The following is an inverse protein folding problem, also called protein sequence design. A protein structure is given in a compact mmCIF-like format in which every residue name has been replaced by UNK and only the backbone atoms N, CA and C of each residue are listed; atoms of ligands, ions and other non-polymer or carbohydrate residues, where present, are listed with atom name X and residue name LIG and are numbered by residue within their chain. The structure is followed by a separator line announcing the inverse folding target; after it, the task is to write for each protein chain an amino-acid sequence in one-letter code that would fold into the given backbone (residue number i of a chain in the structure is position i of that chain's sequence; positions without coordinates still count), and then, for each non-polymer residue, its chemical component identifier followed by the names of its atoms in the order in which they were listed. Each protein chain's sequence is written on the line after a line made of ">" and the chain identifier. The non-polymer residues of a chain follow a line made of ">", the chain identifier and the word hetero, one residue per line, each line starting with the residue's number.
data_IF_584512568675
#
_entry.id   IF_584512568675
#
_cell.length_a   1.000
_cell.length_b   1.000
_cell.length_c   1.000
_cell.angle_alpha   90.00
_cell.angle_beta   90.00
_cell.angle_gamma   90.00
#
_symmetry.space_group_name_H-M   'P 1'
#
loop_
_entity.id
_entity.type
_entity.pdbx_description
1 polymer ?
#
# COMPACT_ATOMS: atom_id res chain seq x y z
N UNK A 1 -6.02 -6.41 23.43
CA UNK A 1 -6.15 -5.41 22.57
C UNK A 1 -4.76 -5.66 22.01
N UNK A 2 -3.82 -4.83 23.23
CA UNK A 2 -2.05 -4.53 22.87
C UNK A 2 -1.30 -5.45 22.08
N UNK A 3 -1.72 -6.85 22.61
CA UNK A 3 -1.36 -8.11 21.50
C UNK A 3 -1.20 -8.24 20.15
N UNK A 4 -2.56 -8.04 19.98
CA UNK A 4 -2.38 -7.93 18.31
C UNK A 4 -2.72 -6.71 17.61
N UNK A 5 -2.46 -5.49 18.06
CA UNK A 5 -2.33 -4.08 17.03
C UNK A 5 -0.09 -4.76 17.42
N UNK A 6 0.40 -4.95 18.41
CA UNK A 6 1.65 -5.19 18.22
C UNK A 6 1.66 -6.60 17.37
N UNK A 7 0.33 -6.98 16.92
CA UNK A 7 0.82 -8.05 15.79
C UNK A 7 1.18 -7.54 14.54
N UNK A 8 0.31 -6.39 14.21
CA UNK A 8 -0.36 -5.78 12.95
C UNK A 8 1.29 -5.11 12.57
N UNK A 9 1.42 -4.01 14.15
CA UNK A 9 2.77 -3.23 13.70
C UNK A 9 4.24 -4.19 13.22
N UNK A 10 4.02 -5.78 13.96
CA UNK A 10 5.12 -6.79 13.37
C UNK A 10 4.87 -6.71 12.11
N UNK A 11 3.55 -6.93 11.43
CA UNK A 11 3.32 -7.45 9.75
C UNK A 11 3.74 -6.20 9.38
N UNK A 12 3.54 -4.83 9.44
CA UNK A 12 4.32 -3.55 8.66
C UNK A 12 5.55 -3.62 8.89
N UNK A 13 6.16 -4.10 9.96
CA UNK A 13 8.03 -3.94 9.72
C UNK A 13 7.89 -5.07 9.20
N UNK A 14 8.04 -6.71 8.87
CA UNK A 14 8.28 -7.76 8.21
C UNK A 14 7.86 -7.26 6.74
N UNK A 15 6.90 -7.05 6.35
CA UNK A 15 6.60 -6.16 4.94
C UNK A 15 6.67 -4.78 4.82
N UNK A 16 7.84 -4.30 3.97
CA UNK A 16 7.94 -2.91 4.01
C UNK A 16 7.26 -2.47 3.12
N UNK A 17 6.34 -1.18 3.41
CA UNK A 17 6.02 -0.32 2.34
C UNK A 17 4.37 -1.10 2.34
N UNK A 18 3.70 -1.89 3.02
CA UNK A 18 2.53 -2.78 2.88
C UNK A 18 1.68 -1.98 2.03
N UNK A 19 0.67 -2.27 1.34
CA UNK A 19 -0.17 -1.69 0.60
C UNK A 19 -1.58 -1.97 0.94
N UNK A 20 -2.40 -0.56 1.57
CA UNK A 20 -3.68 -0.37 2.42
C UNK A 20 -4.82 -0.62 1.20
N UNK A 21 -5.75 -1.38 1.48
CA UNK A 21 -6.88 -0.89 0.67
C UNK A 21 -7.92 -0.77 1.62
N UNK A 22 -8.99 0.17 1.16
CA UNK A 22 -10.03 0.68 2.43
C UNK A 22 -11.33 0.62 1.60
N UNK A 23 -12.20 0.61 2.35
CA UNK A 23 -13.73 0.76 1.95
C UNK A 23 -14.19 1.41 3.16
N UNK A 24 -15.73 1.61 2.47
CA UNK A 24 -16.44 2.34 3.44
C UNK A 24 -16.60 2.60 4.69
N UNK A 25 -16.29 1.67 5.65
CA UNK A 25 -16.22 1.00 7.14
C UNK A 25 -15.07 1.77 7.43
N UNK A 26 -14.25 2.58 6.78
CA UNK A 26 -13.05 3.13 7.47
C UNK A 26 -13.74 5.46 7.70
N UNK A 27 -14.63 5.42 6.85
CA UNK A 27 -15.47 6.68 7.20
C UNK A 27 -16.62 6.58 7.87
N UNK A 28 -16.91 5.54 8.55
CA UNK A 28 -18.09 5.47 9.25
C UNK A 28 -17.83 6.33 10.68
N UNK A 29 -16.77 6.06 11.02
CA UNK A 29 -16.46 7.48 12.67
C UNK A 29 -16.54 8.30 12.12
N UNK A 30 -16.37 8.75 11.00
CA UNK A 30 -16.71 10.21 9.91
C UNK A 30 -18.11 10.81 9.72
N UNK A 31 -19.07 9.89 10.53
CA UNK A 31 -20.70 10.48 10.19
C UNK A 31 -21.07 9.73 8.91
N UNK A 32 -20.21 8.98 7.73
CA UNK A 32 -20.69 8.37 6.33
C UNK A 32 -21.09 7.01 6.85
N UNK A 33 -22.52 6.88 6.50
CA UNK A 33 -22.48 5.42 6.48
C UNK A 33 -22.09 4.36 5.68
N UNK A 34 -21.92 3.58 5.88
CA UNK A 34 -21.44 2.53 5.01
C UNK A 34 -22.62 1.85 4.03
N UNK A 35 -22.02 0.98 2.89
CA UNK A 35 -23.31 0.74 2.22
C UNK A 35 -24.06 -0.26 2.99
N UNK A 36 -23.65 -1.36 3.70
CA UNK A 36 -23.97 -2.69 4.37
C UNK A 36 -24.28 -3.13 5.36
N UNK A 37 -24.22 -2.66 6.74
CA UNK A 37 -23.93 -2.44 7.77
C UNK A 37 -25.20 -2.88 8.49
N UNK A 38 -25.54 -3.69 9.12
CA UNK A 38 -26.77 -3.75 9.59
C UNK A 38 -27.21 -3.07 10.15
N UNK A 39 -28.78 -1.93 9.75
CA UNK A 39 -29.62 -1.00 10.45
C UNK A 39 -28.74 0.29 10.36
N UNK A 40 -28.48 0.96 9.60
CA UNK A 40 -27.12 1.89 9.34
C UNK A 40 -27.02 1.92 7.54
N UNK A 41 -26.77 0.88 6.82
CA UNK A 41 -25.98 0.38 5.29
C UNK A 41 -27.33 1.28 4.53
N UNK A 42 -26.11 2.18 3.63
CA UNK A 42 -27.05 2.44 2.42
C UNK A 42 -28.68 1.86 1.59
N UNK A 43 -27.56 0.29 1.37
CA UNK A 43 -29.01 -0.36 0.35
C UNK A 43 -29.28 -1.39 1.41
N UNK A 44 -29.98 -1.00 2.82
CA UNK A 44 -31.13 -1.69 3.42
C UNK A 44 -32.11 -0.36 2.97
N UNK A 45 -32.45 0.88 2.34
CA UNK A 45 -33.26 1.54 2.33
C UNK A 45 -33.14 1.99 0.56
N UNK A 46 -32.50 1.66 -0.19
CA UNK A 46 -32.45 1.88 -1.75
C UNK A 46 -31.87 0.83 -2.48
N UNK A 47 -32.41 0.98 -3.61
CA UNK A 47 -31.44 -0.08 -4.87
C UNK A 47 -30.17 0.47 -5.58
N UNK A 48 -29.22 -0.02 -5.31
CA UNK A 48 -28.08 0.40 -5.84
C UNK A 48 -28.18 0.57 -7.35
N UNK A 49 -29.08 -0.74 -7.78
CA UNK A 49 -29.04 -0.19 -9.44
C UNK A 49 -30.20 1.38 -9.91
N UNK A 50 -30.96 1.55 -9.25
CA UNK A 50 -31.22 2.77 -9.67
C UNK A 50 -30.56 3.82 -9.18
N UNK A 51 -30.12 3.84 -7.85
CA UNK A 51 -29.39 5.28 -7.25
C UNK A 51 -27.53 5.40 -8.06
N UNK A 52 -26.95 4.09 -8.30
CA UNK A 52 -25.29 4.24 -8.35
C UNK A 52 -25.28 3.53 -9.85
N UNK A 53 -26.40 3.22 -10.58
CA UNK A 53 -25.79 3.15 -12.05
C UNK A 53 -25.70 4.11 -13.15
N UNK A 54 -25.07 3.89 -14.13
CA UNK A 54 -25.15 4.91 -15.62
C UNK A 54 -26.42 4.66 -16.25
N UNK A 55 -27.41 3.57 -16.46
CA UNK A 55 -28.58 3.44 -16.54
C UNK A 55 -30.09 3.82 -15.70
N UNK A 56 -29.14 3.94 -14.21
CA UNK A 56 -30.21 4.73 -13.18
C UNK A 56 -30.52 5.96 -13.67
N UNK A 57 -29.04 6.60 -13.68
CA UNK A 57 -28.62 8.03 -13.96
C UNK A 57 -29.44 8.46 -15.16
N UNK A 58 -29.42 7.46 -16.49
CA UNK A 58 -30.09 8.18 -18.12
C UNK A 58 -31.66 8.14 -17.61
N UNK A 59 -31.98 7.05 -16.49
CA UNK A 59 -33.54 6.48 -16.79
C UNK A 59 -34.83 7.76 -15.75
N UNK A 60 -33.70 7.75 -14.75
CA UNK A 60 -34.30 8.60 -14.06
C UNK A 60 -32.92 9.71 -13.27
N UNK A 61 -33.03 11.02 -13.90
CA UNK A 61 -32.04 11.64 -13.33
C UNK A 61 -32.28 12.50 -11.95
N UNK A 62 -33.75 12.71 -11.93
CA UNK A 62 -34.36 13.04 -11.00
C UNK A 62 -34.06 12.42 -9.63
N UNK A 63 -34.36 11.28 -9.48
CA UNK A 63 -34.38 9.84 -8.70
C UNK A 63 -32.72 10.03 -8.33
N UNK A 64 -31.85 9.98 -9.42
CA UNK A 64 -30.65 9.71 -8.66
C UNK A 64 -29.84 11.22 -7.97
N UNK A 65 -30.07 12.32 -8.57
CA UNK A 65 -29.40 13.60 -8.10
C UNK A 65 -30.47 14.18 -6.59
N UNK A 66 -31.55 14.00 -6.63
CA UNK A 66 -32.57 14.18 -5.10
C UNK A 66 -31.79 13.20 -4.28
N UNK A 67 -31.62 11.77 -3.95
CA UNK A 67 -31.24 11.30 -3.30
C UNK A 67 -29.79 11.09 -2.82
N UNK A 68 -28.83 11.46 -4.28
CA UNK A 68 -27.57 11.40 -3.95
C UNK A 68 -27.16 12.93 -3.25
N UNK A 69 -27.40 13.76 -3.70
CA UNK A 69 -26.81 15.06 -2.98
C UNK A 69 -27.30 15.07 -1.43
N UNK A 70 -27.90 14.76 -0.57
CA UNK A 70 -28.26 14.06 0.70
C UNK A 70 -26.85 13.65 1.26
N UNK A 71 -26.38 12.59 0.29
CA UNK A 71 -25.48 11.99 0.65
C UNK A 71 -24.15 12.72 0.08
N UNK A 72 -24.00 13.32 -0.54
CA UNK A 72 -22.95 14.53 -1.44
C UNK A 72 -22.61 15.24 -0.27
N UNK A 73 -23.67 16.44 0.54
CA UNK A 73 -23.11 17.31 0.81
C UNK A 73 -22.72 16.72 2.79
N UNK A 74 -23.05 15.05 2.86
CA UNK A 74 -22.74 14.36 4.73
C UNK A 74 -21.14 14.14 4.44
N UNK A 75 -20.85 13.86 2.73
CA UNK A 75 -19.53 13.61 1.84
C UNK A 75 -18.30 14.48 2.26
N UNK A 76 -19.19 15.94 1.62
CA UNK A 76 -18.01 17.23 1.67
C UNK A 76 -18.14 17.61 2.72
N UNK A 77 -18.85 17.84 4.03
CA UNK A 77 -18.63 17.82 4.75
C UNK A 77 -17.98 17.80 6.39
N UNK A 78 -17.71 16.03 5.69
CA UNK A 78 -17.17 15.36 7.01
C UNK A 78 -15.88 15.50 6.99
N UNK A 79 -15.17 15.26 8.52
CA UNK A 79 -14.16 15.49 8.53
C UNK A 79 -13.43 14.13 8.52
N UNK A 80 -11.64 13.91 7.99
CA UNK A 80 -10.99 12.45 8.69
C UNK A 80 -11.33 12.39 10.00
N UNK A 81 -11.34 10.90 10.29
CA UNK A 81 -11.71 10.32 11.44
C UNK A 81 -9.61 9.89 11.87
N UNK A 82 -9.63 9.26 13.09
CA UNK A 82 -7.82 8.40 13.61
C UNK A 82 -7.49 7.38 12.12
N UNK A 83 -8.42 6.48 12.14
CA UNK A 83 -8.53 5.91 11.06
C UNK A 83 -7.28 6.73 9.72
N UNK A 84 -8.09 8.00 8.74
CA UNK A 84 -7.34 8.69 7.97
C UNK A 84 -5.79 9.19 8.20
N UNK A 85 -5.73 9.63 9.22
CA UNK A 85 -5.29 10.74 10.21
C UNK A 85 -4.14 9.72 10.32
N UNK A 86 -4.06 8.32 10.79
CA UNK A 86 -2.90 7.75 11.13
C UNK A 86 -2.61 7.43 9.79
N UNK A 87 -3.62 6.72 8.59
CA UNK A 87 -2.72 6.24 7.14
C UNK A 87 -1.93 7.15 6.74
N UNK A 88 -2.22 8.26 6.66
CA UNK A 88 -1.33 9.80 6.97
C UNK A 88 -0.23 10.41 7.34
N UNK A 89 0.40 9.84 8.78
CA UNK A 89 1.41 9.78 9.13
C UNK A 89 1.76 8.89 9.20
N UNK A 90 1.63 7.13 8.90
CA UNK A 90 2.39 5.78 8.80
C UNK A 90 2.73 6.19 6.78
N UNK A 91 1.97 7.04 6.42
CA UNK A 91 3.13 7.17 5.14
C UNK A 91 3.37 8.32 5.54
N UNK A 92 3.79 9.18 6.06
CA UNK A 92 4.77 10.59 6.45
C UNK A 92 5.94 9.95 7.04
N UNK A 93 5.62 8.84 7.92
CA UNK A 93 6.95 8.21 8.56
C UNK A 93 7.44 7.02 7.88
N UNK A 94 6.53 6.53 6.26
CA UNK A 94 7.33 5.71 5.74
C UNK A 94 7.18 4.39 6.11
N UNK A 95 5.89 3.75 6.80
CA UNK A 95 5.92 2.84 7.28
C UNK A 95 4.71 2.10 6.73
N UNK A 96 4.00 2.71 5.38
CA UNK A 96 3.29 1.84 4.99
C UNK A 96 3.60 2.58 3.50
N UNK A 97 2.93 1.82 2.38
CA UNK A 97 2.95 2.31 0.51
C UNK A 97 1.30 3.01 0.26
N UNK A 98 1.29 2.66 -1.18
CA UNK A 98 -0.32 3.50 -1.44
C UNK A 98 -1.71 2.76 -0.46
N UNK A 99 -2.35 4.09 -0.76
CA UNK A 99 -3.62 3.61 -0.91
C UNK A 99 -4.73 3.26 -1.39
N UNK A 100 -5.18 2.16 -1.39
CA UNK A 100 -5.93 2.00 -3.03
C UNK A 100 -7.33 2.33 -1.77
N UNK A 101 -8.25 3.02 -1.95
CA UNK A 101 -9.46 3.61 -1.62
C UNK A 101 -10.67 3.36 -2.88
N UNK A 102 -11.79 2.53 -2.27
CA UNK A 102 -13.09 2.61 -2.64
C UNK A 102 -13.99 4.01 -2.66
N UNK A 103 -13.56 4.46 -1.71
CA UNK A 103 -14.28 5.29 -0.96
C UNK A 103 -14.07 6.76 -1.94
N UNK A 104 -15.09 7.40 -2.37
CA UNK A 104 -15.45 8.53 -3.31
C UNK A 104 -15.12 10.01 -2.59
N UNK A 105 -14.84 10.25 -1.22
CA UNK A 105 -14.99 10.88 0.45
C UNK A 105 -14.48 12.10 0.64
N UNK A 106 -12.51 11.92 -0.21
CA UNK A 106 -11.60 12.39 0.22
C UNK A 106 -10.85 12.53 1.27
N UNK A 107 -11.64 11.67 1.96
CA UNK A 107 -10.52 11.77 3.64
C UNK A 107 -9.50 11.23 3.54
N UNK A 108 -8.79 10.70 2.64
CA UNK A 108 -7.52 9.72 3.08
C UNK A 108 -6.74 11.10 2.62
N UNK A 109 -7.28 12.08 1.61
CA UNK A 109 -5.68 13.11 1.24
C UNK A 109 -6.27 14.33 1.99
N UNK A 110 -7.20 14.23 2.89
CA UNK A 110 -7.63 14.93 3.80
C UNK A 110 -6.82 14.80 4.89
N UNK A 111 -7.12 13.45 5.41
CA UNK A 111 -6.29 13.17 6.59
C UNK A 111 -4.62 13.17 6.20
N UNK A 112 -4.06 13.52 5.37
CA UNK A 112 -2.41 13.32 5.37
C UNK A 112 -2.17 12.45 4.54
N UNK A 113 -2.80 11.62 3.72
CA UNK A 113 -2.16 10.42 2.50
C UNK A 113 -1.74 11.59 1.29
N UNK A 114 -0.74 11.24 1.10
CA UNK A 114 0.13 11.29 0.13
C UNK A 114 0.21 10.45 -1.28
N UNK A 115 0.33 9.45 -1.15
CA UNK A 115 0.47 8.07 -2.12
C UNK A 115 -1.39 7.48 -2.34
N UNK A 116 -1.85 7.68 -2.82
CA UNK A 116 -3.43 6.85 -3.28
C UNK A 116 -4.07 6.74 -4.26
N UNK A 117 -4.45 5.90 -4.27
CA UNK A 117 -5.29 5.17 -6.00
C UNK A 117 -6.96 5.30 -5.36
N UNK A 118 -7.63 6.21 -6.18
CA UNK A 118 -8.80 6.25 -5.53
C UNK A 118 -10.04 5.50 -7.40
N UNK A 119 -10.19 4.24 -6.77
CA UNK A 119 -10.13 3.23 -7.63
C UNK A 119 -11.75 3.44 -8.17
N UNK A 120 -12.60 3.83 -6.94
CA UNK A 120 -13.98 4.26 -7.45
C UNK A 120 -14.23 6.15 -8.15
N UNK A 121 -12.95 6.71 -8.63
CA UNK A 121 -13.06 7.94 -8.25
C UNK A 121 -13.40 8.87 -7.11
N UNK A 122 -14.04 10.38 -7.40
CA UNK A 122 -14.02 11.06 -5.89
C UNK A 122 -15.56 12.33 -6.15
N UNK A 123 -15.96 12.80 -5.61
CA UNK A 123 -16.80 13.54 -5.30
C UNK A 123 -15.97 15.27 -5.63
N UNK A 124 -14.90 15.94 -5.79
CA UNK A 124 -14.60 17.00 -6.18
C UNK A 124 -14.73 17.65 -7.61
N UNK A 125 -15.27 16.62 -8.07
CA UNK A 125 -15.24 17.47 -10.24
C UNK A 125 -16.86 16.75 -10.16
N UNK A 126 -17.05 17.20 -11.34
CA UNK A 126 -17.96 16.59 -12.47
C UNK A 126 -17.99 16.84 -14.12
N UNK A 127 -18.42 15.60 -14.82
CA UNK A 127 -17.80 15.79 -16.16
C UNK A 127 -19.08 15.98 -16.82
N UNK A 128 -19.35 16.54 -17.54
CA UNK A 128 -19.92 16.59 -19.28
C UNK A 128 -20.06 14.81 -19.80
N UNK A 129 -21.10 14.04 -20.02
CA UNK A 129 -21.19 13.16 -20.42
C UNK A 129 -21.25 13.36 -21.80
N UNK A 130 -21.59 14.08 -22.51
CA UNK A 130 -21.56 14.73 -23.79
C UNK A 130 -19.98 15.51 -24.56
N UNK A 131 -19.19 16.15 -23.78
CA UNK A 131 -18.07 16.74 -24.11
C UNK A 131 -17.20 16.56 -23.02
N UNK A 132 -17.34 16.26 -22.38
CA UNK A 132 -16.23 15.67 -21.57
C UNK A 132 -15.41 16.77 -20.13
N UNK A 133 -16.36 18.43 -20.70
CA UNK A 133 -15.98 19.33 -19.94
C UNK A 133 -16.10 18.96 -18.73
N UNK A 134 -15.13 19.32 -17.81
CA UNK A 134 -15.01 18.83 -16.50
C UNK A 134 -15.29 20.46 -15.10
N UNK A 135 -16.44 20.07 -14.36
CA UNK A 135 -16.55 21.46 -13.62
C UNK A 135 -16.49 20.77 -11.90
N UNK A 136 -16.03 21.65 -11.18
CA UNK A 136 -16.15 21.75 -9.53
C UNK A 136 -17.15 21.26 -9.14
N UNK A 137 -17.56 20.45 -8.15
CA UNK A 137 -19.17 19.49 -7.67
C UNK A 137 -20.14 20.85 -7.29
N UNK A 138 -19.22 21.94 -7.01
CA UNK A 138 -20.09 22.81 -6.02
C UNK A 138 -21.14 23.28 -7.11
N UNK A 139 -20.99 23.21 -8.75
CA UNK A 139 -21.58 23.68 -9.17
C UNK A 139 -22.91 22.80 -9.90
N UNK A 140 -22.64 21.88 -9.87
CA UNK A 140 -23.83 20.51 -10.04
C UNK A 140 -24.46 20.71 -8.69
N UNK A 141 -24.15 20.87 -7.73
CA UNK A 141 -25.15 20.69 -5.74
C UNK A 141 -26.08 22.13 -6.42
N UNK A 142 -25.25 23.21 -6.87
CA UNK A 142 -25.79 24.72 -6.79
C UNK A 142 -26.93 24.74 -8.16
N UNK A 143 -26.40 24.05 -9.16
CA UNK A 143 -27.66 23.72 -10.03
C UNK A 143 -29.04 22.80 -9.14
N UNK A 144 -28.79 21.66 -8.91
CA UNK A 144 -29.78 20.97 -8.31
C UNK A 144 -30.60 21.59 -7.32
N UNK A 145 -29.94 22.12 -6.25
CA UNK A 145 -30.66 23.46 -5.56
C UNK A 145 -31.70 24.41 -6.09
N UNK A 146 -31.24 24.56 -7.28
CA UNK A 146 -32.32 25.90 -7.73
C UNK A 146 -32.94 24.45 -8.59
N UNK A 147 -33.52 23.69 -8.69
CA UNK A 147 -33.96 22.43 -9.52
C UNK A 147 -33.53 22.31 -10.49
N UNK A 148 -32.62 22.53 -11.13
CA UNK A 148 -32.07 22.41 -12.19
C UNK A 148 -31.43 20.51 -12.75
N UNK A 149 -32.50 19.88 -12.73
CA UNK A 149 -32.41 18.49 -12.57
C UNK A 149 -32.74 17.77 -14.35
N UNK A 150 -31.70 17.26 -14.71
CA UNK A 150 -30.39 16.76 -14.44
C UNK A 150 -29.76 18.04 -14.66
N UNK A 151 -28.25 18.33 -14.02
CA UNK A 151 -27.44 19.62 -14.26
C UNK A 151 -27.36 19.35 -15.04
N UNK A 152 -26.91 20.48 -15.75
CA UNK A 152 -26.51 20.86 -17.76
C UNK A 152 -24.83 21.53 -17.74
N UNK A 153 -24.25 21.13 -18.62
CA UNK A 153 -23.33 21.86 -18.77
C UNK A 153 -23.39 23.17 -19.78
N UNK A 154 -22.57 23.98 -18.68
CA UNK A 154 -22.55 25.71 -19.54
C UNK A 154 -21.95 25.64 -20.90
N UNK A 155 -20.90 24.56 -21.37
CA UNK A 155 -20.75 24.48 -22.58
C UNK A 155 -21.12 24.00 -24.38
N UNK A 156 -22.18 22.79 -23.40
CA UNK A 156 -22.61 21.94 -25.11
C UNK A 156 -24.52 21.85 -24.44
N UNK A 157 -24.54 21.93 -22.96
CA UNK A 157 -26.03 21.83 -22.60
C UNK A 157 -25.71 20.20 -22.51
N UNK A 158 -24.73 19.05 -22.13
CA UNK A 158 -25.15 17.86 -21.99
C UNK A 158 -24.91 17.43 -20.68
N UNK A 159 -25.51 16.44 -19.70
CA UNK A 159 -25.79 16.58 -18.63
C UNK A 159 -24.43 16.30 -17.87
N UNK A 160 -23.98 16.82 -16.45
CA UNK A 160 -23.03 16.57 -15.58
C UNK A 160 -23.34 15.64 -14.90
N UNK A 161 -22.19 14.78 -15.09
CA UNK A 161 -22.42 13.44 -14.07
C UNK A 161 -20.99 13.80 -13.26
N UNK A 162 -21.10 13.15 -11.89
CA UNK A 162 -20.21 13.32 -10.55
C UNK A 162 -18.78 12.37 -10.97
N UNK A 163 -17.69 12.76 -11.28
CA UNK A 163 -16.02 11.79 -11.16
C UNK A 163 -16.12 10.63 -10.49
N UNK A 164 -17.30 10.15 -10.21
CA UNK A 164 -17.44 8.77 -9.41
C UNK A 164 -17.89 7.71 -10.38
N UNK A 165 -16.93 6.55 -9.74
CA UNK A 165 -17.51 5.45 -10.74
C UNK A 165 -18.58 4.93 -10.64
N UNK A 166 -19.71 4.66 -11.20
CA UNK A 166 -21.05 3.73 -11.25
C UNK A 166 -20.96 2.51 -12.05
N UNK A 167 -22.31 1.63 -11.08
CA UNK A 167 -21.97 0.25 -12.01
C UNK A 167 -22.30 0.52 -13.35
N UNK A 168 -21.74 -0.18 -14.22
CA UNK A 168 -21.76 -0.12 -16.07
C UNK A 168 -21.03 1.10 -16.53
N UNK A 169 -19.95 1.93 -15.39
CA UNK A 169 -18.96 2.46 -15.80
C UNK A 169 -17.24 1.20 -16.18
N UNK A 170 -16.61 1.82 -16.80
CA UNK A 170 -15.32 1.08 -16.45
C UNK A 170 -14.53 1.94 -15.77
N UNK A 171 -13.67 0.78 -15.31
CA UNK A 171 -12.48 1.36 -13.82
C UNK A 171 -11.51 2.08 -14.31
N UNK A 172 -11.15 3.29 -13.35
CA UNK A 172 -10.23 4.48 -14.07
C UNK A 172 -9.46 3.70 -14.21
N UNK A 173 -8.35 4.89 -14.46
CA UNK A 173 -6.43 4.44 -14.69
C UNK A 173 -6.53 4.24 -13.53
N UNK A 174 -6.28 4.88 -12.27
CA UNK A 174 -5.92 4.92 -10.84
C UNK A 174 -6.18 2.80 -10.60
N UNK A 175 -6.97 2.01 -10.82
CA UNK A 175 -7.17 0.78 -10.84
C UNK A 175 -6.67 0.08 -11.74
N UNK A 176 -6.54 0.65 -13.08
CA UNK A 176 -5.58 -0.04 -13.50
C UNK A 176 -4.00 -0.08 -13.56
N UNK A 177 -3.80 1.30 -13.19
CA UNK A 177 -2.25 1.49 -12.73
C UNK A 177 -2.34 0.55 -10.97
N UNK A 178 -3.33 0.58 -9.94
CA UNK A 178 -2.93 -0.42 -8.92
C UNK A 178 -2.78 -1.23 -9.04
N UNK A 179 -3.92 -2.23 -9.88
CA UNK A 179 -3.74 -3.67 -10.53
C UNK A 179 -2.68 -4.07 -11.09
N UNK A 180 -2.22 -3.23 -12.18
CA UNK A 180 -0.68 -3.55 -12.66
C UNK A 180 0.53 -3.58 -11.85
N UNK A 181 0.90 -2.59 -10.76
CA UNK A 181 1.69 -2.78 -9.83
C UNK A 181 1.44 -3.53 -8.82
N UNK A 182 0.62 -3.94 -8.48
CA UNK A 182 0.02 -5.05 -7.42
C UNK A 182 0.16 -6.35 -8.19
N UNK A 183 0.25 -6.80 -9.85
CA UNK A 183 0.45 -8.02 -10.50
C UNK A 183 2.67 -8.47 -10.61
N UNK A 184 3.33 -7.12 -10.08
CA UNK A 184 4.50 -7.02 -10.25
C UNK A 184 5.21 -7.52 -8.95
N UNK A 185 6.55 -7.90 -9.37
CA UNK A 185 7.24 -8.33 -7.78
C UNK A 185 6.80 -9.77 -7.31
N UNK A 186 6.40 -10.38 -7.47
CA UNK A 186 5.82 -11.56 -7.09
C UNK A 186 6.73 -12.40 -6.13
N UNK A 187 7.79 -12.68 -6.65
CA UNK A 187 9.10 -12.99 -6.02
C UNK A 187 9.23 -12.39 -4.46
N UNK A 188 9.04 -11.23 -4.18
CA UNK A 188 9.40 -10.44 -3.08
C UNK A 188 7.80 -10.34 -2.60
N UNK A 189 7.91 -10.74 -1.19
CA UNK A 189 6.53 -10.78 -0.07
C UNK A 189 6.35 -9.51 -0.46
N UNK A 190 4.77 -9.39 -0.57
CA UNK A 190 3.87 -8.21 -0.14
C UNK A 190 3.22 -8.29 1.14
N UNK A 191 2.70 -7.07 1.44
CA UNK A 191 1.14 -7.83 2.61
C UNK A 191 0.53 -6.42 1.99
N UNK A 192 -0.90 -6.76 2.24
CA UNK A 192 -2.16 -6.03 2.11
C UNK A 192 -2.75 -6.15 3.25
N UNK A 193 -3.21 -4.24 3.76
CA UNK A 193 -3.87 -4.29 5.03
C UNK A 193 -5.28 -3.98 4.41
N UNK A 194 -6.45 -4.80 4.54
CA UNK A 194 -7.70 -4.34 4.36
C UNK A 194 -8.41 -3.22 5.47
N UNK A 195 -8.50 -2.46 5.09
CA UNK A 195 -9.52 -1.95 6.37
C UNK A 195 -11.14 -1.32 5.84
N UNK A 196 -11.61 -2.05 6.49
CA UNK A 196 -13.51 -0.90 6.50
C UNK A 196 -13.96 -1.80 5.29
N UNK A 197 -13.33 -2.86 4.54
CA UNK A 197 -13.84 -3.21 3.46
C UNK A 197 -14.55 -4.65 3.70
N UNK A 198 -15.84 -4.89 2.84
CA UNK A 198 -16.73 -5.58 2.80
C UNK A 198 -15.84 -7.17 1.81
N UNK A 199 -15.01 -6.52 1.00
CA UNK A 199 -14.69 -7.23 -0.12
C UNK A 199 -15.44 -8.17 -0.95
N UNK A 200 -16.67 -7.57 -1.40
CA UNK A 200 -17.44 -8.30 -2.01
C UNK A 200 -17.89 -7.32 -3.47
N UNK A 201 -17.44 -6.40 -4.05
CA UNK A 201 -17.20 -5.78 -4.54
C UNK A 201 -16.27 -5.63 -5.70
N UNK A 202 -17.00 -6.67 -7.13
CA UNK A 202 -15.39 -6.49 -8.35
C UNK A 202 -14.80 -5.31 -9.28
N UNK A 203 -14.21 -5.14 -9.84
CA UNK A 203 -12.50 -5.73 -9.20
C UNK A 203 -11.73 -5.41 -8.06
N UNK A 204 -12.27 -4.56 -7.33
CA UNK A 204 -11.57 -4.20 -6.65
C UNK A 204 -11.05 -5.59 -5.33
N UNK A 205 -12.35 -6.66 -5.19
CA UNK A 205 -11.76 -7.74 -3.94
C UNK A 205 -11.10 -8.37 -4.72
N UNK A 206 -10.47 -8.73 -6.10
CA UNK A 206 -9.59 -9.30 -6.29
C UNK A 206 -8.06 -9.18 -5.96
N UNK A 207 -8.15 -7.42 -5.61
CA UNK A 207 -6.66 -7.26 -5.83
C UNK A 207 -5.93 -7.48 -4.83
N UNK A 208 -6.14 -7.72 -3.67
CA UNK A 208 -5.36 -8.60 -2.24
C UNK A 208 -5.28 -10.17 -2.70
N UNK A 209 -5.66 -10.65 -3.62
CA UNK A 209 -5.37 -11.92 -4.20
C UNK A 209 -3.57 -12.04 -4.78
N UNK A 210 -3.37 -10.59 -5.30
CA UNK A 210 -2.24 -10.25 -5.91
C UNK A 210 -0.56 -10.40 -4.67
N UNK A 211 -1.11 -10.42 -3.44
CA UNK A 211 -0.76 -10.27 -2.24
C UNK A 211 -0.07 -11.50 -1.55
N UNK A 212 0.82 -11.50 -0.73
CA UNK A 212 1.24 -13.16 -0.64
C UNK A 212 0.41 -13.16 1.15
N UNK A 213 0.47 -11.70 1.59
CA UNK A 213 -0.08 -11.90 3.13
C UNK A 213 -0.86 -10.73 2.89
N UNK A 214 -2.05 -11.13 4.09
CA UNK A 214 -3.14 -10.27 4.43
C UNK A 214 -3.23 -9.87 5.42
N UNK A 215 -3.65 -8.88 5.79
CA UNK A 215 -4.00 -8.03 7.65
C UNK A 215 -5.21 -8.26 6.85
N UNK A 216 -6.55 -8.08 7.86
CA UNK A 216 -7.74 -7.65 7.82
C UNK A 216 -8.59 -6.95 9.07
N UNK A 217 -8.76 -5.46 9.09
CA UNK A 217 -9.29 -4.75 9.96
C UNK A 217 -10.81 -4.46 9.60
N UNK A 218 -11.96 -5.32 9.84
CA UNK A 218 -13.02 -5.33 9.77
C UNK A 218 -14.07 -5.71 10.69
N UNK A 219 -14.96 -5.20 11.19
CA UNK A 219 -16.01 -5.15 12.13
C UNK A 219 -16.45 -6.70 11.68
N UNK A 220 -17.25 -6.92 10.63
CA UNK A 220 -17.74 -7.81 9.65
C UNK A 220 -16.98 -8.74 9.19
N UNK A 221 -17.33 -10.48 8.92
CA UNK A 221 -16.76 -11.71 8.50
C UNK A 221 -16.51 -11.05 6.72
N UNK A 222 -15.28 -11.21 6.19
CA UNK A 222 -14.90 -10.85 4.58
C UNK A 222 -14.73 -12.23 4.33
N UNK A 223 -14.92 -12.75 2.68
CA UNK A 223 -15.33 -13.85 2.19
C UNK A 223 -13.36 -13.87 2.32
N UNK A 224 -12.80 -13.43 2.19
CA UNK A 224 -11.48 -13.48 2.18
C UNK A 224 -10.31 -13.82 3.88
N UNK A 225 -11.02 -13.42 4.48
CA UNK A 225 -10.83 -14.14 6.38
C UNK A 225 -9.88 -14.98 6.20
N UNK A 226 -10.34 -16.52 5.58
CA UNK A 226 -9.82 -17.63 5.81
C UNK A 226 -7.99 -17.56 5.06
N UNK A 227 -7.66 -16.47 4.87
CA UNK A 227 -6.39 -16.22 3.87
C UNK A 227 -6.07 -15.51 4.45
N UNK A 228 -6.10 -14.76 5.50
CA UNK A 228 -5.80 -13.54 6.57
C UNK A 228 -4.78 -14.12 7.20
N UNK A 229 -3.42 -13.31 7.39
CA UNK A 229 -2.71 -14.04 8.79
C UNK A 229 -2.89 -13.53 9.65
N UNK A 230 -3.32 -12.18 9.73
CA UNK A 230 -4.27 -11.33 10.95
C UNK A 230 -5.67 -11.00 10.68
N UNK A 231 -6.80 -10.86 11.47
CA UNK A 231 -8.06 -10.52 11.50
C UNK A 231 -8.46 -9.80 12.43
N UNK A 232 -8.75 -8.44 13.07
CA UNK A 232 -9.18 -7.73 13.73
C UNK A 232 -10.66 -7.41 13.67
N UNK A 233 -11.23 -7.81 14.54
CA UNK A 233 -12.78 -7.70 14.78
C UNK A 233 -12.83 -6.13 15.58
N UNK A 234 -12.46 -5.08 15.54
CA UNK A 234 -12.79 -3.89 16.12
C UNK A 234 -13.00 -2.86 15.61
N UNK A 235 -13.30 -1.66 16.20
CA UNK A 235 -13.27 -0.41 15.82
C UNK A 235 -11.83 0.14 15.02
N UNK A 236 -12.15 0.87 13.69
CA UNK A 236 -10.71 1.22 12.96
C UNK A 236 -10.50 2.07 13.82
N UNK A 237 -11.04 3.39 14.35
CA UNK A 237 -10.41 4.14 15.15
C UNK A 237 -9.39 4.02 16.12
N UNK A 238 -10.03 2.61 16.94
CA UNK A 238 -9.12 2.46 17.92
C UNK A 238 -7.85 1.44 17.60
N UNK A 239 -8.02 0.40 16.62
CA UNK A 239 -7.13 -0.17 16.42
C UNK A 239 -5.73 0.98 15.86
N UNK A 240 -6.16 1.40 14.98
CA UNK A 240 -5.24 2.67 14.00
C UNK A 240 -4.60 4.31 15.20
N UNK A 241 -5.64 4.13 15.99
CA UNK A 241 -4.72 4.75 17.48
C UNK A 241 -4.18 4.09 18.02
N UNK A 242 -4.41 3.11 18.56
CA UNK A 242 -3.28 2.30 19.50
C UNK A 242 -2.16 1.45 18.16
N UNK A 243 -2.16 1.22 17.49
CA UNK A 243 -1.08 1.26 16.37
C UNK A 243 -0.15 2.37 16.07
N UNK A 244 -0.89 3.72 16.28
CA UNK A 244 0.36 4.85 16.24
C UNK A 244 0.95 5.53 17.60
N UNK A 245 0.08 4.88 19.03
CA UNK A 245 0.49 5.26 20.17
C UNK A 245 1.90 4.41 19.81
N UNK A 246 1.55 2.93 19.61
CA UNK A 246 2.93 1.68 20.04
C UNK A 246 3.81 2.42 19.14
N UNK A 247 3.80 3.30 17.79
CA UNK A 247 4.82 3.78 16.91
C UNK A 247 5.30 4.52 17.89
N UNK A 248 4.67 5.57 18.54
CA UNK A 248 5.06 6.54 19.30
C UNK A 248 5.73 5.90 20.62
N UNK A 249 5.63 5.53 21.21
CA UNK A 249 5.95 4.88 22.29
C UNK A 249 7.54 4.17 22.12
N UNK A 250 7.58 3.43 20.98
CA UNK A 250 8.70 2.83 20.26
C UNK A 250 9.93 3.93 20.12
N UNK A 251 9.20 5.21 19.44
CA UNK A 251 10.11 6.36 19.47
C UNK A 251 10.27 7.07 20.61
N UNK A 252 9.90 6.72 21.74
CA UNK A 252 10.34 7.65 23.11
C UNK A 252 9.23 8.97 23.36
N UNK A 253 8.16 8.69 22.80
CA UNK A 253 6.81 9.36 23.32
C UNK A 253 7.04 10.71 22.06
N UNK A 254 7.95 10.48 20.92
CA UNK A 254 7.50 11.48 19.73
C UNK A 254 6.92 10.76 18.93
N UNK A 255 6.60 11.98 17.72
CA UNK A 255 6.54 11.30 16.31
C UNK A 255 7.72 10.92 15.98
N UNK A 256 7.53 9.89 14.90
CA UNK A 256 8.76 9.32 14.17
C UNK A 256 9.51 10.44 12.85
N UNK A 257 10.41 10.85 12.82
CA UNK A 257 10.77 11.31 11.06
C UNK A 257 10.58 10.13 10.49
N UNK A 258 10.27 10.18 9.07
CA UNK A 258 10.18 9.50 8.36
C UNK A 258 11.21 8.38 8.20
N UNK A 259 10.82 7.23 7.97
CA UNK A 259 11.82 6.20 8.07
C UNK A 259 13.11 6.43 7.15
N UNK A 260 14.37 6.33 6.75
CA UNK A 260 15.18 6.76 5.43
C UNK A 260 14.78 5.49 4.40
N UNK A 261 14.75 6.13 3.29
CA UNK A 261 15.13 5.28 2.42
C UNK A 261 16.01 4.49 2.57
N UNK A 262 16.64 3.61 2.15
CA UNK A 262 17.89 3.01 3.06
C UNK A 262 17.63 1.58 4.19
N UNK A 263 16.41 2.28 4.93
CA UNK A 263 16.77 1.37 6.32
C UNK A 263 15.51 0.41 6.25
N UNK A 264 14.86 0.00 5.59
CA UNK A 264 14.06 -1.23 5.85
C UNK A 264 14.17 -2.84 5.45
N UNK A 265 14.80 -3.67 6.67
CA UNK A 265 15.46 -4.83 6.18
C UNK A 265 13.81 -5.74 6.06
N UNK A 266 13.14 -5.45 6.22
CA UNK A 266 11.81 -6.22 6.30
C UNK A 266 11.66 -6.83 4.76
N UNK A 267 12.25 -6.25 3.95
CA UNK A 267 11.98 -7.49 2.48
C UNK A 267 13.17 -8.72 2.41
N UNK A 268 13.76 -8.30 3.50
CA UNK A 268 14.87 -9.89 3.94
C UNK A 268 13.90 -10.27 4.72
N UNK A 269 13.66 -9.99 5.82
CA UNK A 269 12.32 -10.93 6.89
C UNK A 269 11.60 -11.06 6.33
N UNK A 270 10.71 -10.72 5.64
CA UNK A 270 9.67 -11.59 4.67
C UNK A 270 10.06 -12.60 3.84
N UNK A 271 11.24 -12.47 3.14
CA UNK A 271 11.89 -13.22 2.37
C UNK A 271 11.89 -15.02 3.55
N UNK A 272 12.76 -14.45 4.25
CA UNK A 272 12.94 -15.76 4.44
C UNK A 272 11.72 -16.40 5.70
N UNK A 273 11.04 -15.37 6.11
CA UNK A 273 9.49 -15.79 6.89
C UNK A 273 8.67 -16.75 5.74
N UNK A 274 9.00 -16.60 4.72
CA UNK A 274 8.00 -17.34 3.49
C UNK A 274 9.06 -18.94 3.43
N UNK A 275 10.45 -18.42 3.21
CA UNK A 275 11.00 -19.96 3.16
C UNK A 275 10.81 -20.86 4.25
N UNK A 276 10.63 -20.23 5.07
CA UNK A 276 10.04 -21.12 6.97
C UNK A 276 8.60 -22.02 6.78
N UNK A 277 7.91 -20.68 6.22
CA UNK A 277 6.14 -21.52 6.06
C UNK A 277 6.38 -22.43 4.99
N UNK A 278 7.28 -22.62 4.04
CA UNK A 278 7.69 -23.34 3.14
C UNK A 278 7.61 -24.78 3.97
N UNK A 279 9.29 -24.59 4.53
CA UNK A 279 9.50 -25.95 5.41
C UNK A 279 8.62 -26.32 6.14
N UNK A 280 7.60 -25.28 7.04
CA UNK A 280 6.78 -25.62 8.05
C UNK A 280 5.54 -26.75 6.97
N UNK A 281 5.13 -26.13 5.66
CA UNK A 281 4.37 -27.32 4.98
C UNK A 281 4.96 -28.23 4.62
N UNK A 282 6.43 -28.65 4.62
CA UNK A 282 7.06 -29.89 4.23
C UNK A 282 6.83 -30.29 5.20
N UNK A 283 6.79 -30.57 6.40
CA UNK A 283 6.30 -31.19 8.23
C UNK A 283 5.05 -31.60 8.02
N UNK A 284 4.04 -31.38 7.23
CA UNK A 284 2.78 -32.09 7.00
C UNK A 284 2.64 -32.88 6.21
N UNK A 285 3.33 -32.10 4.93
CA UNK A 285 3.11 -33.17 3.77
C UNK A 285 4.34 -32.83 3.11
N UNK A 286 5.05 -33.83 3.24
CA UNK A 286 6.21 -33.17 2.25
C UNK A 286 5.70 -33.47 0.92
N UNK A 287 6.69 -32.61 0.13
CA UNK A 287 6.70 -32.37 -1.45
C UNK A 287 7.78 -32.52 -2.44
N UNK A 288 8.83 -32.31 -1.48
CA UNK A 288 10.51 -32.15 -2.36
C UNK A 288 10.71 -33.65 -1.61
N UNK A 289 11.42 -34.18 -2.36
CA UNK A 289 12.30 -35.09 -1.99
C UNK A 289 13.36 -34.69 -0.83
N UNK A 290 14.36 -35.82 -0.19
CA UNK A 290 14.95 -35.71 1.21
C UNK A 290 15.86 -34.34 1.08
N UNK A 291 16.51 -34.94 -0.58
CA UNK A 291 17.77 -34.49 -1.22
C UNK A 291 17.69 -33.02 -1.71
N UNK A 292 16.45 -32.62 -2.43
CA UNK A 292 16.13 -31.25 -2.76
C UNK A 292 16.22 -30.49 -1.55
N UNK A 293 15.19 -30.88 -0.40
CA UNK A 293 14.95 -30.25 0.70
C UNK A 293 16.40 -30.22 1.21
N UNK A 294 17.55 -30.78 1.95
CA UNK A 294 18.52 -30.89 2.42
C UNK A 294 19.50 -29.79 1.98
N UNK A 295 19.08 -29.57 0.81
CA UNK A 295 20.09 -28.20 0.05
C UNK A 295 19.60 -27.00 -0.25
N UNK A 296 18.15 -27.21 -0.14
CA UNK A 296 17.04 -25.58 0.18
C UNK A 296 17.24 -25.19 1.47
N UNK A 297 17.42 -26.22 2.22
CA UNK A 297 17.52 -25.81 4.18
C UNK A 297 18.97 -25.39 4.02
N UNK A 298 20.07 -26.06 3.55
CA UNK A 298 21.55 -25.49 3.36
C UNK A 298 21.21 -23.76 3.22
N UNK A 299 20.28 -23.39 1.69
CA UNK A 299 20.54 -22.28 1.73
C UNK A 299 19.92 -20.98 2.80
N UNK A 300 18.84 -21.71 2.86
CA UNK A 300 17.89 -21.22 4.39
C UNK A 300 19.09 -20.40 5.34
N UNK A 301 19.64 -22.09 5.68
CA UNK A 301 20.92 -21.62 6.95
C UNK A 301 21.43 -20.93 6.63
N UNK A 302 22.11 -20.47 5.12
CA UNK A 302 23.54 -19.44 4.82
C UNK A 302 22.79 -18.44 4.67
N UNK A 303 21.17 -18.53 4.09
CA UNK A 303 20.86 -16.43 4.05
C UNK A 303 20.31 -16.03 5.73
N UNK A 304 19.86 -17.10 6.46
CA UNK A 304 19.84 -16.50 7.97
C UNK A 304 20.89 -16.36 8.53
N UNK A 305 21.89 -16.27 8.78
CA UNK A 305 23.32 -16.22 8.92
C UNK A 305 23.66 -15.12 8.56
N UNK A 306 23.64 -14.87 7.01
CA UNK A 306 24.04 -13.94 6.29
C UNK A 306 22.64 -12.91 6.70
N UNK A 307 21.58 -12.39 6.78
CA UNK A 307 20.79 -11.50 7.42
C UNK A 307 21.34 -11.04 8.64
N UNK A 308 21.40 -11.72 9.55
CA UNK A 308 21.76 -11.76 11.09
C UNK A 308 23.21 -10.46 10.44
N UNK A 309 24.00 -11.00 9.93
CA UNK A 309 25.68 -10.30 9.96
C UNK A 309 25.19 -8.98 9.34
N UNK A 310 24.27 -8.66 7.99
CA UNK A 310 23.94 -7.43 7.82
C UNK A 310 23.38 -6.77 8.85
N UNK A 311 22.33 -7.04 9.21
CA UNK A 311 21.54 -6.10 10.12
C UNK A 311 22.57 -5.51 11.44
N UNK A 312 23.87 -6.88 12.15
CA UNK A 312 24.20 -6.38 13.56
C UNK A 312 25.56 -5.72 12.56
N UNK A 313 26.18 -5.33 11.35
CA UNK A 313 26.96 -4.50 10.84
C UNK A 313 26.47 -3.08 10.75
N UNK A 314 25.32 -3.19 11.01
CA UNK A 314 24.11 -1.60 10.05
C UNK A 314 24.46 -0.46 11.42
N UNK A 315 24.79 0.48 11.17
CA UNK A 315 25.43 1.49 12.26
C UNK A 315 24.06 2.05 12.85
N UNK A 316 23.94 1.92 14.23
CA UNK A 316 22.71 2.50 15.04
C UNK A 316 22.63 3.75 15.52
N UNK A 317 24.23 4.06 15.48
CA UNK A 317 24.56 5.73 16.12
C UNK A 317 23.90 6.40 15.40
N UNK A 318 23.31 7.70 16.61
CA UNK A 318 22.77 8.65 15.47
C UNK A 318 21.46 8.76 15.04
N UNK A 319 20.93 7.49 15.12
CA UNK A 319 19.32 7.15 14.56
C UNK A 319 18.35 7.39 15.88
N UNK A 320 17.33 8.07 14.51
CA UNK A 320 16.01 7.81 16.13
C UNK A 320 15.44 6.41 16.59
N UNK A 321 14.71 6.72 17.51
CA UNK A 321 14.51 5.34 18.59
C UNK A 321 13.63 4.48 17.35
N UNK A 322 12.96 4.73 16.95
CA UNK A 322 11.91 3.89 16.11
C UNK A 322 13.15 3.24 15.48
N UNK A 323 13.91 3.63 14.82
CA UNK A 323 14.64 3.11 13.97
C UNK A 323 15.71 2.02 14.67
N UNK A 324 16.16 2.33 15.78
CA UNK A 324 17.18 1.40 16.86
C UNK A 324 15.74 0.04 16.79
N UNK A 325 14.88 0.30 17.59
CA UNK A 325 13.64 -1.02 17.99
C UNK A 325 13.07 -1.80 16.29
N UNK A 326 13.37 -1.25 14.93
CA UNK A 326 13.35 -1.93 14.02
C UNK A 326 14.04 -2.72 13.59
N UNK A 327 15.67 -2.14 14.00
CA UNK A 327 16.77 -3.01 14.12
C UNK A 327 16.56 -4.61 14.88
N UNK A 328 16.09 -4.12 16.55
CA UNK A 328 15.87 -5.01 17.23
C UNK A 328 15.05 -5.94 16.87
N UNK A 329 13.53 -5.66 16.03
CA UNK A 329 12.77 -6.53 15.71
C UNK A 329 13.20 -7.84 14.97
N UNK A 330 13.94 -6.75 13.99
CA UNK A 330 14.70 -7.96 12.82
C UNK A 330 15.29 -8.83 12.72
N UNK A 331 16.50 -8.50 14.42
CA UNK A 331 17.13 -9.62 14.59
C UNK A 331 16.52 -10.41 15.52
N UNK A 332 15.55 -10.20 16.17
CA UNK A 332 14.19 -10.68 17.08
C UNK A 332 13.76 -11.85 16.00
N UNK A 333 13.26 -11.49 15.28
CA UNK A 333 12.73 -12.21 13.76
C UNK A 333 13.60 -13.31 13.19
N UNK A 334 14.97 -12.64 13.13
CA UNK A 334 15.73 -13.63 12.74
C UNK A 334 16.24 -15.13 13.61
N UNK A 335 16.37 -14.72 14.96
CA UNK A 335 16.12 -15.49 16.13
C UNK A 335 15.14 -16.40 16.10
N UNK A 336 13.91 -16.05 15.93
CA UNK A 336 12.60 -16.67 15.95
C UNK A 336 12.59 -18.08 14.78
N UNK A 337 12.67 -17.41 13.73
CA UNK A 337 13.30 -18.59 12.40
C UNK A 337 14.56 -19.16 12.71
N UNK A 338 15.64 -19.27 13.53
CA UNK A 338 16.46 -19.86 13.48
C UNK A 338 16.26 -21.08 14.78
N UNK A 339 15.29 -20.68 15.68
CA UNK A 339 14.25 -21.86 16.21
C UNK A 339 13.60 -22.80 15.76
N UNK A 340 12.71 -21.96 15.00
CA UNK A 340 11.88 -22.97 13.84
C UNK A 340 12.38 -24.37 13.17
N UNK A 341 13.63 -23.38 12.66
CA UNK A 341 14.64 -23.95 11.79
C UNK A 341 15.14 -25.10 12.40
N UNK A 342 15.74 -24.68 13.45
CA UNK A 342 16.49 -25.87 14.12
C UNK A 342 15.50 -27.44 14.75
N UNK A 343 13.88 -26.67 15.27
CA UNK A 343 13.07 -27.74 15.42
C UNK A 343 12.56 -28.62 14.67
N UNK A 344 12.22 -27.83 13.28
CA UNK A 344 11.86 -28.41 12.06
C UNK A 344 12.96 -29.48 11.93
N UNK A 345 14.19 -28.95 11.73
CA UNK A 345 15.61 -29.94 10.90
C UNK A 345 15.36 -31.02 11.73
N UNK A 346 15.04 -31.24 13.19
CA UNK A 346 15.38 -32.22 14.68
C UNK A 346 14.01 -33.46 14.47
N UNK A 347 12.99 -32.71 13.98
CA UNK A 347 11.75 -33.24 14.18
C UNK A 347 11.58 -33.94 12.75
N UNK A 348 12.36 -33.91 10.99
CA UNK A 348 12.19 -34.12 9.76
C UNK A 348 13.20 -35.40 9.88
N UNK A 349 14.65 -35.08 10.84
CA UNK A 349 15.84 -35.69 10.79
C UNK A 349 16.56 -35.44 9.27
N UNK A 350 15.92 -34.32 8.79
CA UNK A 350 16.82 -33.76 7.52
C UNK A 350 17.89 -32.81 7.85
N UNK A 351 19.51 -32.81 7.49
CA UNK A 351 20.52 -31.97 7.77
C UNK A 351 20.80 -31.31 6.62
N UNK A 352 20.68 -29.88 6.83
CA UNK A 352 21.35 -28.51 6.01
C UNK A 352 22.90 -29.14 5.04
N UNK A 353 22.58 -29.26 3.69
CA UNK A 353 23.92 -28.74 3.21
C UNK A 353 24.74 -27.31 3.13
N UNK A 354 25.96 -27.79 3.04
CA UNK A 354 26.57 -26.60 3.25
C UNK A 354 26.21 -25.82 1.81
N UNK A 355 26.10 -24.94 1.77
CA UNK A 355 25.60 -23.78 0.74
C UNK A 355 25.89 -21.99 0.80
N UNK A 356 25.99 -21.82 -0.44
CA UNK A 356 26.35 -19.95 -0.11
C UNK A 356 24.97 -19.49 0.14
N UNK A 357 24.80 -18.19 0.44
CA UNK A 357 23.60 -17.56 0.63
C UNK A 357 23.48 -16.89 -0.93
N UNK A 358 22.01 -17.02 -0.70
CA UNK A 358 21.25 -16.60 -2.36
C UNK A 358 21.12 -15.06 -2.43
N UNK A 359 21.23 -14.53 -0.94
CA UNK A 359 20.41 -13.15 -0.65
C UNK A 359 21.90 -12.08 -1.87
N UNK A 360 22.40 -11.92 -1.71
CA UNK A 360 23.12 -11.45 -2.85
C UNK A 360 22.92 -11.40 -4.64
N UNK A 361 22.13 -12.30 -4.70
CA UNK A 361 21.38 -12.70 -6.01
C UNK A 361 20.05 -12.62 -5.92
N UNK A 362 19.53 -12.12 -4.62
CA UNK A 362 17.99 -11.88 -4.93
C UNK A 362 18.23 -10.30 -4.80
N UNK A 363 19.18 -9.52 -4.10
CA UNK A 363 19.29 -8.39 -4.06
C UNK A 363 19.85 -7.82 -5.58
N UNK A 364 20.65 -8.92 -6.42
CA UNK A 364 21.21 -8.30 -7.62
C UNK A 364 19.54 -8.34 -8.53
N UNK A 365 19.19 -9.04 -8.44
CA UNK A 365 17.75 -9.43 -9.59
C UNK A 365 16.24 -8.43 -8.83
N UNK A 366 16.45 -7.84 -7.32
CA UNK A 366 15.15 -6.86 -7.53
C UNK A 366 15.86 -5.49 -8.25
N UNK A 367 17.06 -5.34 -7.87
CA UNK A 367 17.82 -4.22 -8.42
C UNK A 367 17.19 -3.89 -10.05
N UNK A 368 17.53 -4.96 -10.76
CA UNK A 368 17.68 -5.07 -12.05
C UNK A 368 15.89 -5.21 -12.33
N UNK A 369 15.24 -5.32 -12.06
CA UNK A 369 13.79 -5.15 -12.02
C UNK A 369 13.16 -3.64 -11.99
N UNK A 370 13.95 -3.22 -10.61
CA UNK A 370 13.34 -2.29 -10.80
C UNK A 370 14.07 -1.19 -11.66
N UNK A 371 15.04 -1.13 -12.13
CA UNK A 371 15.53 -0.46 -13.25
C UNK A 371 14.80 -0.91 -14.67
N UNK A 372 14.51 -1.94 -15.13
CA UNK A 372 13.68 -2.44 -16.13
C UNK A 372 11.92 -1.77 -15.95
N UNK A 373 11.46 -1.57 -14.58
CA UNK A 373 10.18 -0.85 -14.36
C UNK A 373 10.61 0.75 -14.55
N UNK A 374 11.22 1.27 -14.27
CA UNK A 374 11.74 2.77 -14.83
C UNK A 374 11.74 2.93 -15.58
N UNK A 375 12.53 1.73 -16.80
CA UNK A 375 12.66 1.80 -18.35
C UNK A 375 11.25 2.05 -18.99
N UNK A 376 10.58 1.04 -18.30
CA UNK A 376 8.64 0.89 -18.81
C UNK A 376 8.21 2.14 -18.25
N UNK A 377 8.50 2.81 -17.58
CA UNK A 377 7.68 3.95 -17.06
C UNK A 377 7.62 5.18 -18.06
N UNK A 378 9.34 5.27 -18.60
CA UNK A 378 9.89 6.30 -18.65
C UNK A 378 9.59 5.96 -20.28
N UNK A 379 9.57 4.88 -20.82
CA UNK A 379 9.82 4.64 -22.47
C UNK A 379 10.84 4.61 -22.54
N UNK A 380 12.14 4.79 -22.00
CA UNK A 380 13.48 4.93 -22.11
C UNK A 380 13.84 3.37 -22.87
N UNK A 381 14.95 3.45 -23.69
CA UNK A 381 15.72 2.31 -24.59
C UNK A 381 16.91 1.82 -23.99
N UNK A 382 17.25 2.50 -23.41
CA UNK A 382 19.03 2.34 -23.06
C UNK A 382 18.74 3.13 -21.27
N UNK A 383 19.37 2.06 -20.52
CA UNK A 383 19.66 2.71 -19.05
C UNK A 383 20.21 3.96 -19.23
N UNK A 384 20.00 5.18 -18.87
CA UNK A 384 20.93 6.27 -18.46
C UNK A 384 21.88 5.70 -16.56
N UNK A 385 22.90 5.19 -16.74
CA UNK A 385 23.39 3.90 -15.68
C UNK A 385 23.18 4.15 -14.44
N UNK A 386 23.65 5.78 -14.32
CA UNK A 386 23.56 6.73 -12.87
C UNK A 386 21.89 7.06 -12.67
N UNK A 387 21.08 7.06 -13.74
CA UNK A 387 19.64 7.85 -13.35
C UNK A 387 18.80 6.76 -12.93
N UNK A 388 19.36 5.60 -13.61
CA UNK A 388 18.18 4.22 -13.32
C UNK A 388 18.80 3.56 -12.13
N UNK A 389 20.05 3.74 -11.80
CA UNK A 389 19.87 3.13 -10.34
C UNK A 389 19.42 4.05 -8.94
N UNK A 390 19.02 5.44 -9.46
CA UNK A 390 18.27 6.00 -8.57
C UNK A 390 16.89 6.17 -8.56
N UNK A 391 16.91 6.30 -9.75
CA UNK A 391 14.86 5.92 -9.68
C UNK A 391 14.32 4.72 -9.87
N UNK A 392 15.71 3.55 -9.73
CA UNK A 392 15.20 2.12 -9.57
C UNK A 392 15.02 1.84 -8.26
N UNK A 393 15.93 2.51 -7.35
CA UNK A 393 15.61 2.89 -5.88
C UNK A 393 14.27 3.92 -5.09
N UNK A 394 13.89 4.39 -6.10
CA UNK A 394 12.43 4.76 -5.78
C UNK A 394 11.36 4.11 -6.01
N UNK A 395 11.26 3.78 -7.22
CA UNK A 395 10.21 3.00 -7.63
C UNK A 395 9.88 1.44 -7.35
N UNK A 396 10.73 0.86 -6.25
CA UNK A 396 10.74 0.02 -5.63
C UNK A 396 11.08 0.48 -3.80
N UNK A 397 10.07 0.33 -2.84
CA UNK A 397 10.55 0.36 -1.58
C UNK A 397 12.21 -0.36 -1.19
N UNK A 398 13.26 0.33 -2.30
CA UNK A 398 14.48 -0.35 -1.73
C UNK A 398 15.57 0.32 -1.94
N UNK A 399 15.37 1.44 -2.05
CA UNK A 399 16.95 2.66 -1.28
C UNK A 399 17.47 1.76 -0.17
N UNK A 400 17.08 1.18 0.78
CA UNK A 400 17.84 0.54 1.88
C UNK A 400 18.33 -0.23 1.39
N UNK A 401 18.48 -1.21 0.18
CA UNK A 401 19.66 -2.24 -0.52
C UNK A 401 20.31 -1.02 -0.93
N UNK A 402 20.46 -0.14 -1.62
CA UNK A 402 21.18 0.36 -2.59
C UNK A 402 21.98 1.40 -1.65
N UNK A 403 21.57 2.17 -0.71
CA UNK A 403 22.03 3.10 0.33
C UNK A 403 23.31 2.35 1.24
N UNK A 404 22.51 0.84 1.16
CA UNK A 404 23.85 -0.05 1.69
C UNK A 404 24.76 -0.52 0.85
N UNK A 405 24.52 -0.85 -0.27
CA UNK A 405 25.51 -1.33 -1.20
C UNK A 405 26.39 0.20 -1.65
N UNK A 406 26.29 0.85 -1.92
CA UNK A 406 27.46 2.09 -1.96
C UNK A 406 28.16 2.13 -0.89
N UNK A 407 28.20 2.13 0.15
CA UNK A 407 28.47 2.21 1.50
C UNK A 407 29.51 0.91 1.99
N UNK A 408 28.91 -0.54 1.63
CA UNK A 408 29.99 -2.02 1.60
C UNK A 408 30.80 -2.05 0.66
N UNK A 409 30.08 -1.42 -0.97
CA UNK A 409 30.55 -2.15 -2.23
C UNK A 409 31.72 -0.29 -2.68
N UNK A 410 31.63 0.27 -1.88
CA UNK A 410 32.58 1.42 -2.43
C UNK A 410 31.96 2.45 -3.42
N UNK A 411 31.05 2.32 -4.02
CA UNK A 411 30.52 3.01 -4.90
C UNK A 411 30.08 4.25 -4.88
N UNK A 412 30.95 5.36 -5.98
CA UNK A 412 30.85 6.90 -5.88
C UNK A 412 29.73 8.00 -5.35
N UNK A 413 29.74 8.84 -4.97
CA UNK A 413 28.37 9.42 -5.12
C UNK A 413 28.57 10.18 -6.65
N UNK A 414 26.93 10.42 -7.20
CA UNK A 414 26.99 11.17 -8.37
C UNK A 414 27.18 12.80 -8.06
N UNK A 415 27.91 13.00 -9.24
CA UNK A 415 28.64 13.82 -9.31
C UNK A 415 27.58 15.18 -9.98
N UNK A 416 27.88 16.58 -9.33
CA UNK A 416 26.44 17.62 -9.86
C UNK A 416 26.13 17.99 -11.14
N UNK A 417 26.67 17.44 -11.82
CA UNK A 417 26.54 17.62 -13.20
C UNK A 417 25.61 16.30 -14.00
N UNK A 418 25.44 15.40 -13.10
CA UNK A 418 24.63 14.44 -13.44
C UNK A 418 23.45 14.75 -12.51
N UNK A 419 23.45 15.18 -11.67
CA UNK A 419 22.57 15.49 -10.96
C UNK A 419 21.17 16.81 -11.61
N UNK A 420 21.87 17.50 -12.29
CA UNK A 420 21.47 18.85 -13.24
C UNK A 420 21.31 18.18 -14.06
N UNK A 421 21.06 17.09 -15.20
CA UNK A 421 20.57 16.16 -16.14
C UNK A 421 19.82 15.33 -15.40
N UNK A 422 19.55 15.06 -14.48
CA UNK A 422 18.62 14.18 -13.84
C UNK A 422 17.01 15.22 -13.51
N UNK A 423 17.86 16.53 -13.52
CA UNK A 423 16.37 17.87 -12.79
C UNK A 423 15.58 18.19 -13.85
N UNK A 424 16.25 17.89 -15.36
CA UNK A 424 16.27 18.48 -16.68
C UNK A 424 15.02 16.94 -17.42
N UNK A 425 15.56 15.92 -17.50
CA UNK A 425 14.76 14.67 -17.47
C UNK A 425 13.32 14.29 -17.23
N UNK A 426 13.90 14.91 -15.37
CA UNK A 426 12.32 14.19 -14.65
C UNK A 426 11.02 15.89 -14.81
N UNK A 427 11.77 16.93 -15.46
CA UNK A 427 11.11 17.83 -15.73
C UNK A 427 10.41 17.43 -17.00
N UNK A 428 10.99 17.04 -17.83
CA UNK A 428 10.74 17.32 -19.43
C UNK A 428 9.73 16.02 -19.70
N UNK A 429 9.78 14.82 -18.31
CA UNK A 429 8.18 13.73 -18.47
C UNK A 429 7.40 14.16 -17.21
N UNK A 430 7.09 15.05 -17.02
CA UNK A 430 6.09 15.49 -16.12
C UNK A 430 6.02 14.52 -15.12
N UNK A 431 6.86 14.15 -14.42
CA UNK A 431 7.05 13.48 -12.95
C UNK A 431 7.05 14.52 -12.10
N UNK A 432 5.53 15.17 -11.42
CA UNK A 432 5.09 16.08 -11.96
C UNK A 432 5.01 16.70 -9.77
N UNK A 433 4.51 15.04 -9.19
CA UNK A 433 4.12 15.88 -7.79
C UNK A 433 5.07 14.83 -6.51
N UNK A 434 5.90 13.66 -7.13
CA UNK A 434 6.43 13.39 -6.02
C UNK A 434 8.37 13.73 -6.32
N UNK A 435 8.30 13.94 -7.29
CA UNK A 435 9.47 14.99 -7.67
C UNK A 435 10.37 16.84 -7.30
N UNK A 436 9.17 16.99 -6.88
CA UNK A 436 9.31 18.56 -6.23
C UNK A 436 9.76 18.17 -4.82
N UNK A 437 9.14 17.24 -4.23
CA UNK A 437 9.25 16.99 -2.56
C UNK A 437 10.64 16.36 -2.52
N UNK A 438 10.95 15.26 -3.79
CA UNK A 438 12.14 14.31 -3.59
C UNK A 438 13.22 15.13 -4.07
N UNK A 439 13.21 16.67 -4.72
CA UNK A 439 14.50 17.52 -5.19
C UNK A 439 14.52 18.82 -4.04
N UNK A 440 13.43 18.99 -2.98
CA UNK A 440 13.54 19.28 -1.61
C UNK A 440 14.76 18.64 -0.81
N UNK A 441 14.81 17.53 -0.87
CA UNK A 441 15.60 16.47 0.12
C UNK A 441 16.87 16.49 0.04
N UNK A 442 16.95 16.99 -1.19
CA UNK A 442 18.62 17.21 -1.73
C UNK A 442 19.14 18.48 -2.27
N UNK A 443 18.27 19.30 -2.05
CA UNK A 443 19.10 20.58 -1.46
C UNK A 443 20.35 20.97 -0.67
N UNK A 444 21.59 21.36 -1.09
CA UNK A 444 22.58 21.65 -0.30
C UNK A 444 22.13 22.48 1.34
#
# INVERSE_FOLDING_TARGET
>A
MDSRISDLLGLIFRFPAPWVLTGAGISTESGIPDFRSPGTGLWEKMDPMEFSSVEGLRRNPRAFFTHGLQTIDTILNAQPNTGHIVLGQLQQARLIGPIVTQNVDDLHRRGGAIHYYEVHGHFRTASCMSCRNQVPISEVVSQVERGQIPPVCGYCGGTLKPDVVLFGDMMPADYQEASLLAGRYQYIPKLMIVIGSSLTVSPVNYLPLEFNRIAIINNTPTPMDYKADLVLREQIGEVMGGLWDEIVALNEGNSPEPVPYGFNFGHLIAYLDNEMRFLAGQKTRMTASRESLARHTGYIKADLEAAQSIIQAFPAIGRQPLEKAMLQFYLAEIERMNKEFAVWSSETGIEPNAEQSRLNKLLQDNFKDNVNAFLTYTNETEPLPDLVEHFAACAAGCFGFWSFSSRILGLPVPLQDEWENFKKTAKKHRVRQDLDQFLELFSP
#
